data_IF_705839016499
#
_entry.id   IF_705839016499
#
_cell.length_a   1.000
_cell.length_b   1.000
_cell.length_c   1.000
_cell.angle_alpha   90.00
_cell.angle_beta   90.00
_cell.angle_gamma   90.00
#
_symmetry.space_group_name_H-M   'P 1'
#
loop_
_entity.id
_entity.type
_entity.pdbx_description
1 polymer ?
#
# COMPACT_ATOMS: atom_id res chain seq x y z
N UNK A 1 22.12 17.98 9.95
CA UNK A 1 22.28 17.88 10.37
C UNK A 1 21.53 17.53 10.20
N UNK A 2 20.86 17.85 10.96
CA UNK A 2 20.73 17.41 10.88
C UNK A 2 19.18 16.97 10.89
N UNK A 3 19.38 17.04 10.40
CA UNK A 3 18.28 17.51 10.07
C UNK A 3 18.03 16.14 10.19
N UNK A 4 18.59 15.32 10.14
CA UNK A 4 18.65 14.59 9.60
C UNK A 4 17.14 13.48 9.99
N UNK A 5 16.87 13.94 11.03
CA UNK A 5 16.35 14.07 11.74
C UNK A 5 15.54 13.69 11.51
N UNK A 6 15.16 14.11 10.33
CA UNK A 6 14.49 13.39 9.09
C UNK A 6 13.44 12.84 9.94
N UNK A 7 11.98 13.30 9.93
CA UNK A 7 11.25 11.80 10.63
C UNK A 7 11.55 10.67 9.50
N UNK A 8 11.05 9.50 9.72
CA UNK A 8 10.97 7.89 9.02
C UNK A 8 10.23 9.00 8.07
N UNK A 9 9.09 9.61 8.14
CA UNK A 9 7.91 9.27 7.01
C UNK A 9 8.75 10.60 5.91
N UNK A 10 9.45 11.31 6.15
CA UNK A 10 9.70 12.50 5.33
C UNK A 10 10.42 11.97 4.26
N UNK A 11 9.61 12.69 2.73
CA UNK A 11 9.84 11.97 1.59
C UNK A 11 9.33 10.91 1.09
N UNK A 12 8.22 10.56 2.12
CA UNK A 12 7.62 8.83 1.74
C UNK A 12 6.54 9.21 1.85
N UNK A 13 5.36 8.93 0.73
CA UNK A 13 4.30 8.34 0.81
C UNK A 13 3.35 7.38 1.19
N UNK A 14 2.47 7.46 0.77
CA UNK A 14 1.64 5.93 1.07
C UNK A 14 0.14 6.36 0.21
N UNK A 15 0.27 5.75 -1.14
CA UNK A 15 -0.73 5.04 -1.46
C UNK A 15 -1.90 4.32 -1.09
N UNK A 16 -3.18 5.19 -0.83
CA UNK A 16 -4.31 3.83 -0.33
C UNK A 16 -5.22 3.15 -1.20
N UNK A 17 -5.25 2.18 -1.17
CA UNK A 17 -6.36 1.41 -2.17
C UNK A 17 -7.64 0.16 -1.59
N UNK A 18 -8.29 1.38 -1.77
CA UNK A 18 -9.63 0.25 -0.53
C UNK A 18 -10.86 1.13 -1.26
N UNK A 19 -12.09 -0.05 -1.36
CA UNK A 19 -12.83 0.60 -2.46
C UNK A 19 -14.08 0.36 -1.25
N UNK A 20 -13.96 0.18 -0.02
CA UNK A 20 -15.16 0.77 1.08
C UNK A 20 -14.51 1.70 2.26
N UNK A 21 -15.89 2.59 1.70
CA UNK A 21 -15.32 4.14 2.32
C UNK A 21 -15.16 4.47 3.73
N UNK A 22 -15.69 3.39 4.45
CA UNK A 22 -15.38 3.31 6.03
C UNK A 22 -14.17 2.97 6.22
N UNK A 23 -13.36 2.03 5.50
CA UNK A 23 -12.42 1.10 6.06
C UNK A 23 -11.52 2.42 5.09
N UNK A 24 -11.42 3.39 4.17
CA UNK A 24 -10.22 3.79 3.77
C UNK A 24 -10.04 5.14 4.30
N UNK A 25 -11.30 5.57 4.77
CA UNK A 25 -11.22 6.91 6.27
C UNK A 25 -10.75 6.38 7.36
N UNK A 26 -10.64 5.13 7.62
CA UNK A 26 -10.46 4.69 9.40
C UNK A 26 -8.83 4.60 9.18
N UNK A 27 -8.48 4.32 7.68
CA UNK A 27 -6.94 3.83 7.02
C UNK A 27 -6.32 5.55 7.21
N UNK A 28 -7.06 6.46 6.48
CA UNK A 28 -6.19 7.56 6.13
C UNK A 28 -5.92 8.37 7.85
N UNK A 29 -6.94 8.59 8.83
CA UNK A 29 -7.21 9.39 9.63
C UNK A 29 -6.25 8.36 10.18
N UNK A 30 -5.99 7.36 10.51
CA UNK A 30 -4.86 6.35 11.66
C UNK A 30 -3.70 6.86 10.75
N UNK A 31 -3.37 6.75 9.79
CA UNK A 31 -2.03 6.92 9.28
C UNK A 31 -1.56 8.21 9.34
N UNK A 32 -2.33 9.01 9.01
CA UNK A 32 -2.31 10.65 9.20
C UNK A 32 -1.81 11.01 10.73
N UNK A 33 -2.46 10.39 11.34
CA UNK A 33 -2.21 10.60 12.92
C UNK A 33 -1.25 10.38 13.48
N UNK A 34 -0.37 9.09 12.83
CA UNK A 34 0.92 8.89 12.98
C UNK A 34 1.91 9.22 12.66
N UNK A 35 1.48 10.13 11.84
CA UNK A 35 2.47 11.31 10.89
C UNK A 35 3.33 10.32 9.46
N UNK A 36 2.30 9.65 8.68
CA UNK A 36 2.58 9.28 7.06
C UNK A 36 1.87 10.24 6.99
N UNK A 37 2.45 10.32 5.33
CA UNK A 37 1.93 11.33 4.22
C UNK A 37 1.27 10.56 3.60
N UNK A 38 0.09 10.65 3.28
CA UNK A 38 -0.35 9.86 2.13
C UNK A 38 -0.59 10.58 0.59
N UNK A 39 -0.27 9.72 -0.43
CA UNK A 39 -0.26 10.24 -1.81
C UNK A 39 -1.55 10.09 -2.14
N UNK A 40 -2.76 9.43 -1.27
CA UNK A 40 -4.10 9.72 -2.27
C UNK A 40 -4.71 8.49 -2.02
N UNK A 41 -6.02 8.62 -2.22
CA UNK A 41 -6.80 7.10 -1.93
C UNK A 41 -7.36 6.90 -3.62
N UNK A 42 -7.66 5.59 -3.74
CA UNK A 42 -8.48 4.78 -5.16
C UNK A 42 -9.05 3.93 -4.69
N UNK A 43 -10.11 4.00 -5.31
CA UNK A 43 -11.17 2.73 -5.10
C UNK A 43 -11.18 1.64 -6.39
N UNK A 44 -10.24 1.71 -7.28
CA UNK A 44 -10.21 0.71 -8.18
C UNK A 44 -8.90 0.28 -8.94
N UNK A 45 -8.80 -0.80 -9.29
CA UNK A 45 -7.38 -1.34 -10.17
C UNK A 45 -7.04 0.10 -10.57
N UNK A 46 -7.68 0.07 -11.88
CA UNK A 46 -7.55 1.44 -13.14
C UNK A 46 -6.59 2.49 -12.19
N UNK A 47 -7.42 3.53 -11.11
CA UNK A 47 -7.55 4.58 -10.45
C UNK A 47 -6.03 4.25 -9.72
N UNK A 48 -6.12 3.06 -9.21
CA UNK A 48 -4.82 2.92 -8.52
C UNK A 48 -3.45 3.31 -9.18
N UNK A 49 -3.38 2.62 -10.27
CA UNK A 49 -2.39 2.61 -11.43
C UNK A 49 -2.51 4.02 -11.77
N UNK A 50 -3.44 4.82 -12.07
CA UNK A 50 -3.44 6.20 -12.69
C UNK A 50 -2.28 7.05 -11.27
N UNK A 51 -3.49 7.03 -9.92
CA UNK A 51 -2.84 7.93 -9.25
C UNK A 51 -1.47 7.42 -8.80
N UNK A 52 -1.27 6.15 -8.57
CA UNK A 52 0.32 5.80 -8.69
C UNK A 52 1.37 6.61 -9.31
N UNK A 53 1.22 6.44 -11.12
CA UNK A 53 1.66 6.92 -12.06
C UNK A 53 2.19 8.21 -11.36
N UNK A 54 0.93 9.46 -11.13
CA UNK A 54 1.01 10.65 -10.93
C UNK A 54 1.48 11.47 -9.54
N UNK A 55 1.50 10.41 -8.61
CA UNK A 55 2.21 10.67 -7.14
C UNK A 55 3.22 9.92 -6.96
N UNK A 56 3.51 8.89 -7.82
CA UNK A 56 4.95 8.10 -7.32
C UNK A 56 4.88 7.53 -5.79
N UNK A 57 4.07 7.36 -5.16
CA UNK A 57 3.99 6.77 -3.61
C UNK A 57 5.69 5.90 -3.63
N UNK A 58 5.61 5.81 -2.53
CA UNK A 58 6.96 5.20 -1.72
C UNK A 58 6.16 3.40 -1.73
N UNK A 59 4.97 3.38 -1.49
CA UNK A 59 4.44 2.07 -1.53
C UNK A 59 3.14 2.20 -1.67
N UNK A 60 2.13 1.09 -2.01
CA UNK A 60 0.78 1.41 -1.91
C UNK A 60 -0.05 0.07 -0.94
N UNK A 61 -0.93 0.69 -0.10
CA UNK A 61 -1.64 -0.07 0.39
C UNK A 61 -2.70 -0.60 0.04
N UNK A 62 -2.48 -1.87 -0.81
CA UNK A 62 -3.61 -2.73 -1.44
C UNK A 62 -4.59 -3.75 -1.44
N UNK A 63 -5.51 -3.05 -1.32
CA UNK A 63 -7.12 -4.14 -1.36
C UNK A 63 -7.30 -5.52 -2.48
N UNK A 64 -6.85 -6.65 -2.34
CA UNK A 64 -7.25 -7.15 -2.91
C UNK A 64 -8.29 -7.44 -3.67
N UNK A 65 -9.86 -7.04 -3.19
CA UNK A 65 -11.17 -7.08 -3.80
C UNK A 65 -11.52 -5.73 -4.08
N UNK A 66 -11.29 -5.45 -4.94
CA UNK A 66 -11.80 -4.11 -5.89
C UNK A 66 -12.80 -4.39 -6.57
N UNK A 67 -13.85 -3.58 -7.07
CA UNK A 67 -14.23 -2.67 -8.03
C UNK A 67 -14.01 -3.28 -9.50
N UNK A 68 -15.05 -3.64 -10.29
CA UNK A 68 -14.36 -3.65 -11.69
C UNK A 68 -13.60 -4.96 -12.12
N UNK A 69 -13.25 -5.04 -13.41
CA UNK A 69 -12.91 -7.00 -14.16
C UNK A 69 -11.43 -7.09 -13.30
N UNK A 70 -10.89 -5.91 -12.80
CA UNK A 70 -9.14 -6.15 -12.62
C UNK A 70 -8.89 -5.81 -10.56
N UNK A 71 -8.75 -6.49 -10.07
CA UNK A 71 -8.58 -6.57 -8.47
C UNK A 71 -7.07 -6.23 -8.24
N UNK A 72 -7.00 -6.17 -6.83
CA UNK A 72 -5.77 -5.49 -6.31
C UNK A 72 -4.43 -6.13 -6.86
N UNK A 73 -4.21 -7.80 -6.85
CA UNK A 73 -3.16 -7.99 -7.31
C UNK A 73 -2.65 -8.18 -8.71
N UNK A 74 -3.79 -7.96 -9.43
CA UNK A 74 -3.58 -7.56 -10.78
C UNK A 74 -3.12 -6.29 -11.24
N UNK A 75 -3.69 -5.32 -10.58
CA UNK A 75 -3.07 -3.63 -10.29
C UNK A 75 -1.44 -3.55 -9.66
N UNK A 76 -1.23 -4.59 -8.84
CA UNK A 76 0.22 -4.76 -8.04
C UNK A 76 1.10 -5.47 -9.36
N UNK A 77 0.78 -5.88 -9.64
CA UNK A 77 1.64 -6.75 -10.40
C UNK A 77 2.33 -5.27 -11.57
N UNK A 78 1.00 -4.96 -12.20
CA UNK A 78 1.61 -3.85 -13.41
C UNK A 78 2.02 -2.94 -12.70
N UNK A 79 2.15 -2.34 -11.32
CA UNK A 79 2.68 -1.47 -10.98
C UNK A 79 4.12 -1.62 -10.76
N UNK A 80 4.76 -2.85 -9.76
CA UNK A 80 5.58 -3.23 -9.82
C UNK A 80 6.19 -3.87 -11.14
N UNK A 81 5.83 -4.61 -12.11
CA UNK A 81 6.32 -4.94 -13.27
C UNK A 81 6.88 -3.55 -14.41
N UNK A 82 6.18 -2.83 -14.49
CA UNK A 82 5.94 -1.64 -15.14
C UNK A 82 6.86 -0.37 -14.14
N UNK A 83 6.83 -0.53 -13.48
CA UNK A 83 7.39 0.54 -12.45
C UNK A 83 8.01 1.17 -11.30
N UNK A 84 8.34 -0.46 -10.99
CA UNK A 84 9.17 -0.88 -9.83
C UNK A 84 8.31 -0.25 -8.36
N UNK A 85 6.88 -0.44 -8.33
CA UNK A 85 6.30 0.41 -7.09
C UNK A 85 5.74 -0.96 -6.47
N UNK A 86 5.97 -1.72 -5.71
CA UNK A 86 5.78 -2.59 -4.81
C UNK A 86 4.42 -2.36 -3.51
N UNK A 87 3.74 -3.30 -2.77
CA UNK A 87 2.45 -3.49 -2.65
C UNK A 87 2.25 -4.43 -1.19
N UNK A 88 1.91 -3.24 -0.23
CA UNK A 88 1.42 -3.81 0.79
C UNK A 88 -0.41 -4.62 0.69
N UNK A 89 -1.03 -6.00 0.79
CA UNK A 89 -1.69 -6.40 0.41
C UNK A 89 -2.64 -6.15 1.70
N UNK A 90 -3.61 -5.81 1.49
CA UNK A 90 -4.94 -5.83 2.68
C UNK A 90 -5.87 -7.07 2.45
N UNK A 91 -5.88 -8.04 3.19
CA UNK A 91 -7.40 -9.41 2.74
C UNK A 91 -8.06 -9.76 3.97
N UNK A 92 -9.55 -10.02 3.47
CA UNK A 92 -10.28 -10.68 4.26
C UNK A 92 -9.81 -11.62 5.02
N UNK A 93 -8.97 -12.83 4.14
CA UNK A 93 -9.12 -13.96 4.71
C UNK A 93 -7.20 -14.14 3.69
N UNK A 94 -6.55 -14.94 4.24
CA UNK A 94 -4.84 -15.33 4.13
C UNK A 94 -5.36 -16.66 3.23
N UNK A 95 -5.17 -16.59 1.94
CA UNK A 95 -5.88 -17.35 0.84
C UNK A 95 -4.30 -17.78 -0.11
N UNK A 96 -3.56 -19.11 0.49
CA UNK A 96 -2.17 -18.91 -0.15
C UNK A 96 -2.41 -19.18 -1.31
N UNK A 97 -3.98 -19.14 -2.46
CA UNK A 97 -3.95 -19.30 -4.30
C UNK A 97 -3.64 -17.52 -4.14
N UNK A 98 -4.34 -16.67 -3.60
CA UNK A 98 -4.28 -15.18 -3.71
C UNK A 98 -2.56 -15.02 -3.80
N UNK A 99 -1.73 -15.40 -2.18
CA UNK A 99 -0.47 -15.33 -2.24
C UNK A 99 0.54 -15.61 -3.40
N UNK A 100 0.17 -16.70 -4.10
CA UNK A 100 0.48 -17.48 -4.88
C UNK A 100 0.69 -16.13 -5.92
N UNK A 101 -0.52 -16.20 -6.54
CA UNK A 101 -0.49 -14.94 -7.45
C UNK A 101 -0.06 -13.93 -7.09
N UNK A 102 0.12 -13.32 -5.84
CA UNK A 102 0.55 -11.83 -5.65
C UNK A 102 2.22 -11.95 -5.78
N UNK A 103 3.04 -13.00 -5.72
CA UNK A 103 4.42 -13.46 -5.53
C UNK A 103 5.32 -12.47 -6.59
N UNK A 104 4.91 -12.85 -7.88
CA UNK A 104 5.77 -12.12 -9.03
C UNK A 104 5.72 -10.29 -8.89
N UNK A 105 4.57 -9.91 -7.41
CA UNK A 105 4.38 -8.29 -7.53
C UNK A 105 5.64 -8.12 -6.11
N UNK A 106 6.06 -9.27 -5.86
CA UNK A 106 6.83 -9.17 -4.53
C UNK A 106 6.58 -8.28 -3.47
N UNK A 107 5.46 -8.44 -2.86
CA UNK A 107 4.37 -7.60 -1.94
C UNK A 107 5.73 -7.50 -0.87
N UNK A 108 5.28 -6.67 -0.05
CA UNK A 108 6.06 -5.96 1.01
C UNK A 108 5.38 -6.94 2.35
N UNK A 109 4.53 -6.81 2.74
CA UNK A 109 3.82 -7.37 3.01
C UNK A 109 2.30 -7.35 3.51
N UNK A 110 1.31 -8.33 4.65
CA UNK A 110 0.36 -8.68 4.13
C UNK A 110 -0.57 -8.58 5.33
N UNK A 111 -1.81 -7.89 5.54
CA UNK A 111 -2.35 -7.45 6.85
C UNK A 111 -3.84 -7.99 6.84
N UNK A 112 -4.24 -8.78 7.54
CA UNK A 112 -5.63 -9.09 7.34
C UNK A 112 -6.74 -8.55 7.63
N UNK A 113 -7.76 -8.27 7.25
CA UNK A 113 -8.70 -7.31 7.78
C UNK A 113 -9.68 -8.40 8.91
N UNK A 114 -10.06 -7.74 9.83
CA UNK A 114 -10.26 -6.34 9.94
C UNK A 114 -8.89 -6.25 11.08
N UNK A 115 -8.23 -5.21 10.61
CA UNK A 115 -6.79 -4.97 11.38
C UNK A 115 -6.79 -3.88 12.41
N UNK A 116 -5.83 -3.57 12.87
CA UNK A 116 -5.82 -2.38 14.13
C UNK A 116 -5.00 -0.77 13.35
N UNK A 117 -4.89 0.30 13.95
CA UNK A 117 -4.23 1.06 13.26
C UNK A 117 -2.29 0.78 13.26
N UNK A 118 -2.10 -0.26 14.99
CA UNK A 118 -1.04 -0.61 15.22
C UNK A 118 -0.67 -1.34 14.42
N UNK A 119 -0.88 -2.59 13.73
CA UNK A 119 -0.55 -3.58 12.84
C UNK A 119 -0.50 -3.16 12.09
N UNK A 120 -1.46 -2.44 10.97
CA UNK A 120 -1.15 -1.26 9.95
C UNK A 120 0.00 -0.36 10.15
N UNK A 121 0.79 0.08 10.83
CA UNK A 121 1.72 1.23 11.32
C UNK A 121 2.88 0.37 10.95
N UNK A 122 2.73 -0.97 11.51
CA UNK A 122 4.38 -1.44 11.67
C UNK A 122 4.39 -2.44 10.42
N UNK A 123 3.38 -2.61 9.91
CA UNK A 123 3.59 -3.28 8.32
C UNK A 123 3.80 -2.57 7.34
N UNK A 124 3.31 -1.23 7.78
CA UNK A 124 4.23 0.49 6.62
C UNK A 124 5.30 0.57 7.46
N UNK A 125 5.90 0.33 8.00
CA UNK A 125 7.20 0.65 8.85
C UNK A 125 8.18 -0.45 8.31
N UNK A 126 8.04 -1.93 8.03
CA UNK A 126 8.58 -2.48 7.53
C UNK A 126 8.96 -2.52 6.12
N UNK A 127 7.97 -2.17 5.32
CA UNK A 127 7.35 -1.67 4.47
C UNK A 127 9.06 -0.83 3.39
N UNK A 128 8.40 -0.10 4.27
CA UNK A 128 9.56 1.06 4.05
C UNK A 128 10.94 0.32 3.84
N UNK A 129 11.36 -0.14 5.44
CA UNK A 129 12.52 -0.78 5.34
C UNK A 129 12.86 -1.39 4.72
N UNK A 130 11.77 -2.24 3.41
CA UNK A 130 12.15 -3.30 2.34
C UNK A 130 12.53 -2.45 1.18
N UNK A 131 12.24 -1.41 1.05
CA UNK A 131 12.02 -0.44 -0.24
C UNK A 131 13.52 0.22 -0.06
N UNK A 132 13.79 0.85 1.23
CA UNK A 132 15.17 1.64 1.07
C UNK A 132 16.31 0.31 1.14
N UNK A 133 15.94 -0.78 1.49
CA UNK A 133 17.46 -1.68 1.09
C UNK A 133 17.34 -1.95 -0.45
N UNK A 134 16.92 -1.77 -1.42
CA UNK A 134 16.41 -2.26 -2.72
C UNK A 134 17.63 -1.16 -3.19
N UNK A 135 17.61 0.03 -2.65
CA UNK A 135 18.60 0.79 -3.13
C UNK A 135 19.80 0.78 -2.63
#
# INVERSE_FOLDING_TARGET
MGGGEATPTAGRTILIVEDDYLIALDAEAGLTAAGFSLAGTAVSAEQAVSLALSTRPTLVLMDIRLLGKRDGIDAALELYRDHGIRCIFTTAHGDQEVKLRAEAARPLGWVQKPYSISTLVDAIRTGFQQVEQQN
#
